data_IF_333733091363
#
_entry.id   IF_333733091363
#
_cell.length_a   1.000
_cell.length_b   1.000
_cell.length_c   1.000
_cell.angle_alpha   90.00
_cell.angle_beta   90.00
_cell.angle_gamma   90.00
#
_symmetry.space_group_name_H-M   'P 1'
#
loop_
_entity.id
_entity.type
_entity.pdbx_description
1 polymer ?
#
# COMPACT_ATOMS: atom_id res chain seq x y z
N UNK A 1 -43.00 -19.63 -40.68
CA UNK A 1 -41.29 -19.27 -40.86
C UNK A 1 -41.28 -17.98 -39.81
N UNK A 2 -41.16 -18.14 -38.41
CA UNK A 2 -40.63 -17.03 -37.68
C UNK A 2 -40.28 -16.89 -36.58
N UNK A 3 -39.18 -17.71 -35.63
CA UNK A 3 -38.93 -18.30 -35.01
C UNK A 3 -37.76 -18.47 -34.17
N UNK A 4 -36.41 -18.21 -35.26
CA UNK A 4 -35.30 -18.80 -35.06
C UNK A 4 -33.81 -17.90 -34.66
N UNK A 5 -34.13 -16.36 -35.04
CA UNK A 5 -33.43 -15.59 -35.30
C UNK A 5 -33.14 -14.94 -33.80
N UNK A 6 -33.91 -15.00 -32.46
CA UNK A 6 -33.77 -14.63 -30.96
C UNK A 6 -32.78 -15.06 -30.00
N UNK A 7 -32.53 -16.33 -30.50
CA UNK A 7 -31.43 -17.25 -29.97
C UNK A 7 -30.31 -16.70 -29.48
N UNK A 8 -29.35 -16.57 -31.03
CA UNK A 8 -28.26 -16.09 -31.06
C UNK A 8 -27.59 -14.52 -30.67
N UNK A 9 -27.61 -13.55 -30.54
CA UNK A 9 -27.83 -12.60 -30.29
C UNK A 9 -27.21 -12.42 -28.60
N UNK A 10 -27.87 -13.37 -27.55
CA UNK A 10 -27.19 -13.50 -26.15
C UNK A 10 -25.92 -14.05 -25.49
N UNK A 11 -25.79 -14.63 -26.36
CA UNK A 11 -24.67 -15.50 -25.90
C UNK A 11 -23.33 -15.04 -26.65
N UNK A 12 -23.35 -13.65 -27.38
CA UNK A 12 -22.21 -12.88 -28.16
C UNK A 12 -21.69 -11.85 -26.80
N UNK A 13 -22.49 -11.51 -25.66
CA UNK A 13 -21.98 -10.86 -24.92
C UNK A 13 -21.15 -11.36 -23.81
N UNK A 14 -20.89 -11.92 -23.18
CA UNK A 14 -20.45 -12.64 -22.49
C UNK A 14 -18.59 -12.49 -22.68
N UNK A 15 -18.28 -12.69 -23.44
CA UNK A 15 -16.79 -13.42 -23.91
C UNK A 15 -15.93 -11.99 -23.42
N UNK A 16 -16.24 -10.96 -23.47
CA UNK A 16 -16.12 -9.24 -23.28
C UNK A 16 -15.30 -8.97 -22.02
N UNK A 17 -15.49 -9.98 -20.68
CA UNK A 17 -15.52 -9.29 -19.57
C UNK A 17 -13.93 -9.85 -19.12
N UNK A 18 -13.18 -11.13 -19.81
CA UNK A 18 -11.85 -11.57 -19.22
C UNK A 18 -11.07 -10.42 -19.18
N UNK A 19 -10.87 -9.11 -18.53
CA UNK A 19 -9.78 -8.43 -18.28
C UNK A 19 -8.36 -9.34 -17.86
N UNK A 20 -7.82 -9.21 -18.58
CA UNK A 20 -6.74 -10.09 -18.54
C UNK A 20 -6.03 -9.16 -17.46
N UNK A 21 -6.04 -9.14 -15.87
CA UNK A 21 -5.37 -8.15 -15.18
C UNK A 21 -3.54 -8.61 -15.04
N UNK A 22 -2.86 -8.32 -16.52
CA UNK A 22 -1.29 -8.24 -16.24
C UNK A 22 -1.05 -7.46 -15.05
N UNK A 23 0.10 -8.02 -14.35
CA UNK A 23 0.38 -7.46 -13.27
C UNK A 23 1.19 -6.58 -13.80
N UNK A 24 0.74 -5.17 -14.26
CA UNK A 24 1.96 -4.74 -15.38
C UNK A 24 2.26 -3.58 -14.06
N UNK A 25 3.96 -3.61 -14.08
CA UNK A 25 5.13 -3.01 -13.23
C UNK A 25 6.07 -3.70 -12.97
N UNK A 26 7.45 -3.23 -12.50
CA UNK A 26 8.74 -3.66 -12.03
C UNK A 26 7.96 -4.30 -10.47
N UNK A 27 8.83 -5.20 -10.07
CA UNK A 27 8.47 -5.65 -8.76
C UNK A 27 9.62 -5.09 -8.11
N UNK A 28 10.54 -5.02 -8.68
CA UNK A 28 12.40 -3.73 -7.56
C UNK A 28 12.25 -2.67 -8.35
N UNK A 29 12.59 -1.98 -8.40
CA UNK A 29 13.35 -0.85 -9.34
C UNK A 29 14.57 -0.08 -8.68
N UNK A 30 15.78 -0.62 -9.63
CA UNK A 30 17.40 -0.53 -9.15
C UNK A 30 17.28 1.14 -9.66
N UNK A 31 18.10 2.10 -8.85
CA UNK A 31 18.49 3.04 -8.89
C UNK A 31 19.94 3.35 -8.55
N UNK A 32 20.67 4.60 -8.94
CA UNK A 32 21.71 4.92 -8.09
C UNK A 32 21.25 6.11 -7.19
N UNK A 33 22.30 5.73 -5.99
CA UNK A 33 22.99 6.30 -5.00
C UNK A 33 22.09 8.12 -5.94
N UNK A 34 23.21 8.72 -6.44
CA UNK A 34 22.69 9.94 -7.36
C UNK A 34 21.04 10.72 -7.47
N UNK A 35 20.60 9.24 -7.89
CA UNK A 35 18.99 9.69 -8.33
C UNK A 35 18.23 9.77 -7.02
N UNK A 36 18.94 8.97 -5.65
CA UNK A 36 18.13 8.76 -4.36
C UNK A 36 16.83 10.02 -3.85
N UNK A 37 17.21 11.40 -4.38
CA UNK A 37 16.55 12.03 -3.92
C UNK A 37 15.23 12.15 -4.76
N UNK A 38 15.73 12.01 -5.96
CA UNK A 38 14.50 12.13 -6.92
C UNK A 38 13.86 11.03 -7.00
N UNK A 39 14.21 9.99 -6.58
CA UNK A 39 13.32 8.49 -6.41
C UNK A 39 12.37 8.68 -5.26
N UNK A 40 13.12 9.50 -3.62
CA UNK A 40 12.16 9.18 -2.69
C UNK A 40 10.95 10.48 -3.49
N UNK A 41 11.16 11.36 -3.85
CA UNK A 41 9.85 12.49 -3.79
C UNK A 41 9.34 11.80 -5.33
N UNK A 42 9.25 10.60 -6.01
CA UNK A 42 8.64 10.32 -7.05
C UNK A 42 8.01 9.35 -6.31
N UNK A 43 8.50 8.75 -5.50
CA UNK A 43 7.40 8.19 -4.55
C UNK A 43 6.43 8.49 -3.55
N UNK A 44 6.94 9.70 -3.22
CA UNK A 44 5.69 10.61 -2.21
C UNK A 44 5.19 11.26 -2.84
N UNK A 45 5.08 11.34 -4.59
CA UNK A 45 4.16 11.66 -5.73
C UNK A 45 3.12 10.56 -6.03
N UNK A 46 3.50 9.85 -6.70
CA UNK A 46 3.17 8.72 -6.83
C UNK A 46 2.03 8.03 -5.79
N UNK A 47 2.15 8.24 -4.27
CA UNK A 47 1.07 8.01 -3.12
C UNK A 47 0.46 8.88 -2.92
N UNK A 48 0.68 9.57 -3.44
CA UNK A 48 -0.46 11.03 -3.31
C UNK A 48 -1.67 10.69 -4.62
N UNK A 49 -1.15 10.54 -5.83
CA UNK A 49 -2.03 10.35 -6.69
C UNK A 49 -2.62 9.53 -7.03
N UNK A 50 -2.09 8.27 -5.68
CA UNK A 50 -3.00 7.15 -5.39
C UNK A 50 -3.85 7.27 -4.55
N UNK A 51 -3.64 8.17 -4.06
CA UNK A 51 -4.61 8.66 -3.07
C UNK A 51 -4.18 7.93 -1.38
N UNK A 52 -3.12 7.95 -1.33
CA UNK A 52 -2.51 7.29 0.01
C UNK A 52 -1.49 8.40 0.52
N UNK A 53 -1.82 9.67 1.01
CA UNK A 53 -0.86 10.48 1.08
C UNK A 53 0.02 10.06 2.18
N UNK A 54 1.77 10.39 2.10
CA UNK A 54 2.58 10.30 3.09
C UNK A 54 2.77 10.60 4.60
N UNK A 55 2.33 9.53 5.18
CA UNK A 55 1.85 9.99 6.91
C UNK A 55 3.43 10.21 7.52
N UNK A 56 4.23 9.33 7.26
CA UNK A 56 5.53 9.57 7.93
C UNK A 56 6.78 9.04 6.45
N UNK A 57 8.08 10.21 6.40
CA UNK A 57 8.39 9.72 5.40
C UNK A 57 10.40 10.14 6.08
N UNK A 58 10.76 9.40 5.89
CA UNK A 58 12.69 9.11 6.39
C UNK A 58 13.21 8.54 5.30
N UNK A 59 14.03 10.22 5.23
CA UNK A 59 15.09 9.98 4.06
C UNK A 59 15.96 9.08 4.47
N UNK A 60 16.72 8.90 5.58
CA UNK A 60 17.57 8.49 6.06
C UNK A 60 18.10 7.15 6.21
N UNK A 61 16.79 6.64 6.69
CA UNK A 61 16.26 5.35 6.61
C UNK A 61 15.81 4.94 5.39
N UNK A 62 14.85 5.65 4.38
CA UNK A 62 14.67 5.30 3.23
C UNK A 62 13.61 4.44 3.18
N UNK A 63 12.52 4.85 4.55
CA UNK A 63 11.13 4.05 4.98
C UNK A 63 9.56 5.42 4.40
N UNK A 64 8.94 5.02 3.89
CA UNK A 64 7.78 5.60 3.63
C UNK A 64 6.60 5.00 4.00
N UNK A 65 5.85 5.48 4.55
CA UNK A 65 4.30 5.12 5.03
C UNK A 65 3.42 6.05 4.68
N UNK A 66 2.71 5.39 4.26
CA UNK A 66 1.18 6.53 4.17
C UNK A 66 0.09 6.13 4.99
N UNK A 67 -0.60 7.32 4.73
CA UNK A 67 -2.07 7.39 5.23
C UNK A 67 -2.54 5.94 4.55
N UNK A 68 -3.69 4.99 4.87
CA UNK A 68 -4.36 4.27 4.84
C UNK A 68 -5.66 4.63 3.58
N UNK A 69 -5.72 4.20 2.89
CA UNK A 69 -7.15 4.43 2.12
C UNK A 69 -8.19 3.05 2.32
N UNK A 70 -9.16 3.66 2.27
CA UNK A 70 -10.45 2.86 2.38
C UNK A 70 -10.73 2.03 1.03
N UNK A 71 -10.75 1.16 0.63
CA UNK A 71 -11.57 0.76 -0.35
C UNK A 71 -12.78 0.87 -0.54
N UNK A 72 -13.37 1.00 -1.63
CA UNK A 72 -14.39 1.14 -2.62
C UNK A 72 -15.66 -0.06 -1.80
N UNK A 73 -16.36 0.40 -1.20
CA UNK A 73 -17.61 -0.36 -0.19
C UNK A 73 -18.89 -0.33 -1.60
N UNK A 74 -19.62 -1.35 -1.49
CA UNK A 74 -20.89 -1.48 -2.52
C UNK A 74 -21.76 -0.01 -2.39
N UNK A 75 -21.67 0.72 -1.24
CA UNK A 75 -21.77 2.34 -1.48
C UNK A 75 -21.02 2.82 -2.75
N UNK A 76 -19.81 2.71 -3.13
CA UNK A 76 -19.24 3.22 -3.81
C UNK A 76 -19.30 2.76 -5.50
N UNK A 77 -20.09 2.24 -5.82
CA UNK A 77 -20.37 1.27 -7.24
C UNK A 77 -19.60 1.63 -8.50
N UNK A 78 -19.38 3.20 -8.26
CA UNK A 78 -18.69 3.39 -9.40
C UNK A 78 -17.47 3.77 -9.04
N UNK A 79 -16.16 3.26 -8.08
CA UNK A 79 -15.01 3.09 -8.06
C UNK A 79 -14.72 1.83 -8.89
N UNK A 80 -13.49 1.87 -9.88
CA UNK A 80 -13.70 0.41 -10.87
C UNK A 80 -12.03 -0.02 -10.44
N UNK A 81 -11.64 0.35 -9.01
CA UNK A 81 -10.15 0.12 -8.31
C UNK A 81 -10.41 -1.43 -7.64
N UNK A 82 -11.65 -1.71 -7.67
CA UNK A 82 -11.50 -3.35 -6.60
C UNK A 82 -12.13 -3.99 -7.58
N UNK A 83 -11.22 -5.54 -8.01
CA UNK A 83 -10.79 -6.08 -9.26
C UNK A 83 -11.83 -7.13 -9.27
N UNK A 84 -12.89 -7.44 -8.09
CA UNK A 84 -13.78 -8.12 -8.34
C UNK A 84 -15.14 -8.26 -7.63
N UNK A 85 -15.90 -9.06 -7.96
CA UNK A 85 -17.76 -9.04 -7.83
C UNK A 85 -17.46 -9.25 -5.93
N UNK A 86 -16.72 -10.55 -5.81
CA UNK A 86 -16.58 -11.23 -4.40
C UNK A 86 -15.56 -10.19 -3.58
N UNK A 87 -14.81 -9.67 -4.00
CA UNK A 87 -13.48 -8.40 -3.50
C UNK A 87 -14.16 -6.90 -2.90
N UNK A 88 -15.54 -6.86 -3.98
CA UNK A 88 -16.69 -5.82 -3.41
C UNK A 88 -17.38 -6.26 -2.27
N UNK A 89 -18.06 -7.80 -2.06
CA UNK A 89 -18.62 -7.81 -1.12
C UNK A 89 -18.01 -8.27 -0.12
N UNK A 90 -16.41 -8.58 -0.08
CA UNK A 90 -15.68 -9.20 1.34
C UNK A 90 -15.26 -7.31 1.83
N UNK A 91 -14.97 -6.24 0.93
CA UNK A 91 -14.86 -4.54 1.16
C UNK A 91 -15.83 -4.40 2.11
N UNK A 92 -17.26 -4.86 1.16
CA UNK A 92 -18.15 -4.15 2.27
C UNK A 92 -18.92 -5.07 3.64
N UNK A 93 -18.78 -6.34 3.41
CA UNK A 93 -18.70 -7.07 5.00
C UNK A 93 -17.36 -6.56 6.33
N UNK A 94 -16.44 -6.54 5.47
CA UNK A 94 -15.40 -6.74 6.65
C UNK A 94 -14.25 -5.37 6.53
N UNK A 95 -14.73 -3.79 6.16
CA UNK A 95 -14.13 -2.61 6.24
C UNK A 95 -12.77 -2.85 5.77
N UNK A 96 -12.48 -2.91 4.54
CA UNK A 96 -11.12 -3.17 4.24
C UNK A 96 -9.84 -1.72 3.81
N UNK A 97 -9.08 -1.88 4.30
CA UNK A 97 -8.35 -0.75 4.13
C UNK A 97 -6.81 -1.03 3.13
N UNK A 98 -6.45 0.02 2.81
CA UNK A 98 -5.20 -0.42 2.03
C UNK A 98 -3.85 0.41 2.15
N UNK A 99 -2.49 0.15 2.57
CA UNK A 99 -1.75 1.14 2.80
C UNK A 99 -0.42 0.66 2.62
N UNK A 100 0.21 1.60 2.13
CA UNK A 100 1.73 1.35 1.18
C UNK A 100 2.99 1.63 2.05
N UNK A 101 3.31 0.55 1.83
CA UNK A 101 5.34 1.09 2.85
C UNK A 101 5.83 0.79 1.50
N UNK A 102 7.10 2.24 1.43
CA UNK A 102 7.68 1.74 0.40
C UNK A 102 9.31 1.74 1.13
N UNK A 103 10.22 1.00 1.13
CA UNK A 103 11.29 0.47 1.34
C UNK A 103 11.98 0.78 0.62
N UNK A 104 13.81 1.30 1.06
CA UNK A 104 14.79 1.62 0.08
C UNK A 104 15.74 0.84 0.39
N UNK A 105 16.65 -0.02 -0.22
CA UNK A 105 17.16 -0.77 0.86
C UNK A 105 18.58 -1.42 -0.69
N UNK A 106 20.27 -1.25 -0.20
CA UNK A 106 21.06 -1.19 -0.58
C UNK A 106 21.25 -2.77 -1.55
N UNK A 107 21.35 -2.80 -2.68
CA UNK A 107 21.39 -3.85 -3.15
C UNK A 107 22.07 -5.20 -2.58
N UNK A 108 22.79 -4.79 -2.62
CA UNK A 108 23.53 -6.11 -1.85
C UNK A 108 23.81 -6.15 -0.52
N UNK A 109 22.68 -5.85 0.51
CA UNK A 109 22.26 -5.89 1.33
C UNK A 109 21.50 -7.08 1.75
N UNK A 110 22.00 -8.03 2.95
CA UNK A 110 21.25 -9.37 3.67
C UNK A 110 21.21 -9.16 4.86
N UNK A 111 20.14 -9.37 5.35
CA UNK A 111 20.17 -9.84 7.01
C UNK A 111 21.37 -10.86 6.70
N UNK A 112 22.00 -10.35 8.35
CA UNK A 112 22.76 -11.30 9.00
C UNK A 112 21.99 -12.31 9.46
N UNK A 113 22.86 -13.90 8.73
CA UNK A 113 22.41 -15.01 9.55
C UNK A 113 22.13 -15.24 10.58
N UNK A 114 21.18 -15.29 11.35
CA UNK A 114 21.19 -15.99 12.88
C UNK A 114 21.80 -16.96 12.73
N UNK A 115 22.73 -17.08 13.46
CA UNK A 115 23.66 -18.32 13.82
C UNK A 115 22.84 -19.48 14.88
N UNK A 116 22.06 -20.53 15.12
CA UNK A 116 21.33 -20.84 16.63
C UNK A 116 22.55 -20.75 17.74
N UNK A 117 23.95 -20.29 17.47
CA UNK A 117 24.85 -20.21 19.00
C UNK A 117 25.19 -18.96 19.44
N UNK A 118 24.91 -18.03 18.78
CA UNK A 118 24.90 -16.64 18.53
C UNK A 118 24.13 -16.10 19.99
N UNK A 119 25.09 -15.36 20.50
CA UNK A 119 25.28 -14.53 21.98
C UNK A 119 23.71 -13.59 21.21
N UNK A 120 22.21 -13.96 21.92
CA UNK A 120 21.74 -13.00 21.57
C UNK A 120 21.64 -11.67 22.05
N UNK A 121 21.98 -11.25 21.53
CA UNK A 121 22.07 -9.54 21.99
C UNK A 121 20.61 -9.19 21.26
N UNK A 122 19.92 -8.43 22.55
CA UNK A 122 18.07 -7.97 22.46
C UNK A 122 18.38 -7.01 21.42
N UNK A 123 17.20 -6.44 20.62
CA UNK A 123 17.15 -5.29 19.63
C UNK A 123 17.67 -4.59 20.10
N UNK A 124 18.76 -3.81 19.06
CA UNK A 124 19.20 -2.58 19.02
C UNK A 124 18.75 -1.44 19.76
N UNK A 125 19.65 -1.02 20.89
CA UNK A 125 18.53 0.37 21.54
C UNK A 125 18.57 1.13 20.51
N UNK A 126 17.51 2.09 20.71
CA UNK A 126 17.77 3.45 19.94
C UNK A 126 18.41 4.40 19.70
N UNK A 127 19.69 4.47 18.92
CA UNK A 127 21.20 5.68 19.27
C UNK A 127 21.94 4.80 19.88
N UNK A 128 21.97 3.55 19.75
CA UNK A 128 23.16 2.34 20.16
C UNK A 128 23.95 2.54 18.76
N UNK A 129 25.37 2.02 19.27
CA UNK A 129 26.20 2.00 18.05
C UNK A 129 25.87 0.99 16.93
N UNK A 130 24.74 -0.13 17.30
CA UNK A 130 24.52 -0.95 16.62
C UNK A 130 23.13 -0.53 15.98
N UNK A 131 22.33 0.34 16.44
CA UNK A 131 21.38 1.10 15.64
C UNK A 131 22.04 2.11 14.79
N UNK A 132 23.09 2.84 14.76
CA UNK A 132 24.02 3.60 13.86
C UNK A 132 24.52 2.62 12.80
N UNK A 133 24.66 1.75 13.41
CA UNK A 133 25.30 0.62 11.67
C UNK A 133 24.19 -0.30 11.17
N UNK A 134 23.27 1.17 10.88
CA UNK A 134 22.11 0.74 9.65
C UNK A 134 22.48 1.61 8.97
N UNK A 135 22.45 1.49 7.67
CA UNK A 135 23.15 2.34 6.28
C UNK A 135 22.10 3.95 6.00
N UNK A 136 22.52 4.85 5.99
CA UNK A 136 22.50 6.13 5.78
C UNK A 136 22.18 5.99 4.29
N UNK A 137 21.32 6.25 3.79
CA UNK A 137 20.67 6.09 2.35
C UNK A 137 21.08 7.68 1.79
N UNK A 138 21.19 8.44 2.15
CA UNK A 138 21.61 10.04 2.08
C UNK A 138 23.02 10.15 1.69
N UNK A 139 23.92 9.33 2.74
CA UNK A 139 25.37 8.72 2.30
C UNK A 139 26.11 7.84 1.44
N UNK A 140 24.85 6.84 1.56
CA UNK A 140 25.43 5.54 0.88
C UNK A 140 25.74 5.99 -0.89
N UNK A 141 27.03 5.33 -1.14
CA UNK A 141 27.17 5.09 -2.87
C UNK A 141 27.22 4.07 -3.29
N UNK A 142 26.26 3.61 -3.92
CA UNK A 142 26.08 2.15 -4.31
C UNK A 142 24.54 2.24 -5.13
N UNK A 143 23.89 0.97 -5.87
CA UNK A 143 22.76 0.79 -6.15
C UNK A 143 21.74 0.71 -5.40
N UNK A 144 20.66 1.17 -5.24
CA UNK A 144 19.76 1.12 -4.16
C UNK A 144 18.34 0.41 -5.08
N UNK A 145 17.78 -0.75 -4.15
CA UNK A 145 16.51 -0.99 -5.04
C UNK A 145 15.39 -0.12 -4.00
N UNK A 146 14.23 0.01 -4.50
CA UNK A 146 13.30 0.63 -4.09
C UNK A 146 12.03 -0.80 -4.19
N UNK A 147 11.54 -0.93 -3.12
CA UNK A 147 10.29 -1.64 -3.08
C UNK A 147 8.75 -1.23 -2.61
N UNK A 148 7.96 -1.06 -3.32
CA UNK A 148 6.56 -1.30 -2.59
C UNK A 148 5.95 -2.06 -2.68
N UNK A 149 5.05 -1.91 -0.65
CA UNK A 149 4.56 -3.16 -0.27
C UNK A 149 3.12 -2.60 -0.06
N UNK A 150 2.04 -2.85 -0.76
CA UNK A 150 1.02 -2.41 -0.09
C UNK A 150 0.13 -3.68 0.53
N UNK A 151 -0.21 -2.89 1.71
CA UNK A 151 -0.80 -4.09 2.58
C UNK A 151 -2.32 -3.90 2.96
N UNK A 152 -2.97 -5.07 2.87
CA UNK A 152 -4.57 -5.18 3.10
C UNK A 152 -5.16 -4.86 4.37
N UNK A 153 -5.22 -4.36 4.85
CA UNK A 153 -5.33 -4.17 6.40
C UNK A 153 -7.25 -4.16 6.36
N UNK A 154 -7.64 -5.49 7.61
CA UNK A 154 -9.17 -5.32 7.94
C UNK A 154 -9.78 -4.97 9.73
N UNK A 155 -10.13 -4.47 9.65
CA UNK A 155 -10.75 -4.12 10.99
C UNK A 155 -11.76 -5.20 11.65
N UNK A 156 -10.54 -5.30 12.92
CA UNK A 156 -11.32 -6.24 13.81
C UNK A 156 -11.70 -5.91 15.18
N UNK A 157 -13.25 -5.43 14.89
CA UNK A 157 -14.18 -5.18 16.03
C UNK A 157 -14.36 -6.32 16.87
N UNK A 158 -13.69 -5.98 18.23
CA UNK A 158 -13.94 -7.38 19.07
C UNK A 158 -15.56 -7.10 19.50
N UNK A 159 -15.82 -8.63 20.19
CA UNK A 159 -17.38 -8.88 21.02
C UNK A 159 -18.43 -8.37 19.98
N UNK A 160 -18.14 -8.42 18.81
CA UNK A 160 -19.52 -8.47 17.81
C UNK A 160 -20.10 -9.73 18.14
N UNK A 161 -21.34 -9.52 18.41
CA UNK A 161 -22.32 -10.72 18.27
C UNK A 161 -23.40 -10.74 17.30
N UNK A 162 -23.25 -11.35 16.03
CA UNK A 162 -23.53 -11.27 15.10
C UNK A 162 -24.71 -12.35 14.96
N UNK A 163 -26.05 -11.63 14.59
CA UNK A 163 -27.52 -12.68 14.67
C UNK A 163 -27.64 -13.28 13.28
N UNK A 164 -27.71 -14.46 13.26
CA UNK A 164 -28.48 -15.03 12.23
C UNK A 164 -29.55 -15.07 11.61
N UNK A 165 -30.48 -13.69 12.22
CA UNK A 165 -31.85 -13.16 11.29
C UNK A 165 -31.65 -12.16 11.08
N UNK A 166 -31.06 -11.83 11.66
CA UNK A 166 -30.82 -9.91 10.94
C UNK A 166 -29.92 -9.01 11.36
N UNK A 167 -29.42 -8.48 10.38
CA UNK A 167 -27.91 -7.85 10.56
C UNK A 167 -28.19 -6.58 11.43
N UNK A 168 -29.54 -5.72 11.89
CA UNK A 168 -29.87 -5.27 12.49
C UNK A 168 -29.65 -5.58 13.95
N UNK A 169 -30.20 -6.55 14.71
CA UNK A 169 -29.73 -7.58 15.97
C UNK A 169 -28.69 -7.68 15.76
N UNK A 170 -27.39 -7.53 15.47
CA UNK A 170 -25.97 -7.46 15.40
C UNK A 170 -25.70 -6.33 16.55
N UNK A 171 -25.18 -7.30 17.62
CA UNK A 171 -25.09 -6.57 19.04
C UNK A 171 -24.01 -6.64 19.59
N UNK A 172 -22.74 -5.59 19.84
CA UNK A 172 -21.34 -5.40 20.17
C UNK A 172 -20.96 -5.17 21.83
N UNK A 173 -19.95 -5.75 22.38
CA UNK A 173 -19.90 -5.80 23.66
C UNK A 173 -19.27 -4.38 23.70
N UNK A 174 -19.78 -3.63 24.72
CA UNK A 174 -19.34 -2.28 25.02
C UNK A 174 -18.27 -2.15 26.04
N UNK A 175 -16.92 -2.72 25.44
CA UNK A 175 -15.68 -2.73 26.74
C UNK A 175 -15.80 -0.97 27.46
N UNK A 176 -15.99 -0.64 28.85
CA UNK A 176 -16.43 -0.26 29.10
C UNK A 176 -15.58 1.43 28.82
N UNK A 177 -14.14 1.27 28.49
CA UNK A 177 -13.31 2.37 28.25
C UNK A 177 -12.89 1.95 27.06
N UNK A 178 -13.00 2.72 25.66
CA UNK A 178 -12.36 2.77 24.61
C UNK A 178 -11.50 3.69 24.80
N UNK A 179 -10.48 4.00 24.79
CA UNK A 179 -9.02 5.09 24.78
C UNK A 179 -8.57 5.31 25.85
N UNK A 180 -8.37 4.60 27.36
CA UNK A 180 -7.35 4.45 28.15
C UNK A 180 -6.42 3.85 27.70
N UNK A 181 -5.04 4.76 27.64
CA UNK A 181 -3.40 4.44 27.35
C UNK A 181 -3.46 3.61 28.75
N UNK A 182 -3.42 2.25 28.32
CA UNK A 182 -2.88 1.61 29.65
C UNK A 182 -1.44 1.37 29.97
N UNK A 183 -1.03 2.30 29.56
CA UNK A 183 1.11 3.08 29.51
C UNK A 183 1.45 1.89 28.55
N UNK A 184 0.87 1.11 27.94
CA UNK A 184 1.18 -0.29 26.79
C UNK A 184 1.95 0.38 25.60
N UNK A 185 3.12 -0.10 25.52
CA UNK A 185 3.35 0.50 24.10
C UNK A 185 2.76 -0.39 22.95
N UNK A 186 1.44 -0.51 23.10
CA UNK A 186 0.82 -1.70 22.34
C UNK A 186 -0.08 -0.80 21.45
N UNK A 187 0.00 -0.91 20.17
CA UNK A 187 -0.73 -0.90 19.18
C UNK A 187 -2.09 -0.93 19.38
N UNK A 188 -2.91 -0.04 19.61
CA UNK A 188 -4.35 0.36 19.85
C UNK A 188 -5.05 0.40 18.87
N UNK A 189 -4.74 -0.22 17.61
CA UNK A 189 -5.32 0.00 16.38
C UNK A 189 -6.48 -1.57 16.33
N UNK A 190 -7.39 -1.04 16.38
CA UNK A 190 -8.39 -2.47 15.59
C UNK A 190 -7.89 -2.99 14.15
N UNK A 191 -6.98 -2.09 13.28
CA UNK A 191 -6.93 -2.53 12.09
C UNK A 191 -5.59 -3.89 11.94
N UNK A 192 -5.61 -4.99 11.59
CA UNK A 192 -4.25 -5.74 11.35
C UNK A 192 -3.93 -5.83 10.02
N UNK A 193 -2.86 -6.05 9.47
CA UNK A 193 -2.94 -6.82 8.07
C UNK A 193 -3.52 -8.20 7.78
N UNK A 194 -3.92 -8.25 6.91
CA UNK A 194 -4.17 -9.74 6.23
C UNK A 194 -4.02 -10.15 5.25
N UNK A 195 -3.14 -9.61 4.46
CA UNK A 195 -2.39 -9.85 2.78
C UNK A 195 -1.72 -8.54 2.43
N UNK A 196 -1.16 -9.11 0.71
CA UNK A 196 -0.88 -8.58 -0.06
C UNK A 196 -1.28 -8.03 -0.69
N UNK A 197 -1.53 -6.68 -1.43
CA UNK A 197 -2.09 -6.48 -2.83
C UNK A 197 -1.38 -5.99 -3.88
N UNK A 198 -0.83 -7.15 -4.38
CA UNK A 198 0.54 -7.12 -5.52
C UNK A 198 0.21 -6.78 -6.84
N UNK A 199 -1.01 -6.58 -7.31
CA UNK A 199 -1.36 -5.76 -8.27
C UNK A 199 -1.41 -4.46 -7.79
N UNK A 200 -2.14 -3.53 -6.95
CA UNK A 200 -1.62 -2.57 -6.79
C UNK A 200 -0.24 -2.09 -6.18
N UNK A 201 0.71 -3.49 -5.77
CA UNK A 201 1.99 -3.03 -5.96
C UNK A 201 2.83 -1.88 -6.63
N UNK A 202 2.50 -3.81 -8.05
CA UNK A 202 2.74 -3.21 -9.79
C UNK A 202 2.49 -1.92 -10.09
N UNK A 203 1.07 -1.88 -10.34
CA UNK A 203 0.57 -0.71 -10.53
C UNK A 203 1.41 0.64 -10.18
N UNK A 204 1.43 0.99 -9.01
CA UNK A 204 2.33 2.19 -8.19
C UNK A 204 4.13 1.90 -8.33
N UNK A 205 4.40 0.77 -8.59
CA UNK A 205 5.82 0.73 -9.30
C UNK A 205 6.00 1.42 -10.90
N UNK A 206 4.96 1.04 -11.55
CA UNK A 206 5.08 0.93 -12.61
C UNK A 206 5.18 2.60 -12.84
N UNK A 207 4.05 3.48 -12.01
CA UNK A 207 4.22 4.85 -11.69
C UNK A 207 5.66 5.71 -11.37
N UNK A 208 6.12 5.13 -10.62
CA UNK A 208 6.94 5.54 -9.72
C UNK A 208 8.10 5.77 -10.93
N UNK A 209 8.43 4.20 -11.42
CA UNK A 209 9.47 4.31 -12.85
C UNK A 209 9.63 4.89 -14.16
N UNK A 210 7.70 5.52 -14.77
CA UNK A 210 7.30 6.62 -15.20
C UNK A 210 8.12 8.21 -14.97
N UNK A 211 7.63 8.21 -13.61
CA UNK A 211 8.23 9.41 -12.86
C UNK A 211 9.55 9.72 -12.77
N UNK A 212 10.74 8.81 -12.79
CA UNK A 212 12.41 8.44 -12.70
C UNK A 212 12.23 8.77 -14.22
N UNK A 213 11.83 8.17 -14.69
CA UNK A 213 12.32 8.27 -16.31
C UNK A 213 12.38 8.95 -16.95
N UNK A 214 10.85 10.17 -16.60
CA UNK A 214 10.50 11.38 -17.03
C UNK A 214 11.82 12.51 -16.46
N UNK A 215 12.81 13.21 -17.20
CA UNK A 215 13.42 14.26 -17.23
C UNK A 215 12.17 15.38 -16.27
N UNK A 216 13.02 16.04 -15.37
CA UNK A 216 12.45 17.07 -14.84
C UNK A 216 12.30 17.86 -15.99
N UNK A 217 10.73 18.24 -15.97
CA UNK A 217 10.07 19.24 -16.92
C UNK A 217 10.03 20.54 -16.01
N UNK A 218 10.93 21.31 -16.41
CA UNK A 218 10.98 22.31 -15.33
C UNK A 218 9.63 23.49 -15.87
N UNK A 219 9.16 24.00 -14.33
CA UNK A 219 7.88 24.59 -14.02
C UNK A 219 8.16 26.37 -14.87
N UNK A 220 7.43 26.02 -15.83
CA UNK A 220 7.05 27.23 -16.37
C UNK A 220 6.63 28.63 -15.45
N UNK A 221 7.50 29.25 -14.75
CA UNK A 221 6.91 30.39 -14.28
C UNK A 221 6.19 31.23 -15.47
N UNK A 222 4.82 31.18 -15.06
CA UNK A 222 4.43 32.14 -15.91
C UNK A 222 4.18 33.68 -15.51
N UNK A 223 5.09 34.12 -15.71
CA UNK A 223 5.41 35.85 -15.92
C UNK A 223 3.64 36.05 -16.15
N UNK A 224 3.11 36.92 -15.47
CA UNK A 224 1.91 37.49 -15.29
C UNK A 224 2.96 39.13 -16.61
N UNK A 225 1.47 39.15 -17.28
CA UNK A 225 1.46 40.51 -18.48
C UNK A 225 1.15 41.38 -17.25
N UNK A 226 2.52 42.60 -16.81
CA UNK A 226 1.76 43.87 -16.47
C UNK A 226 1.56 44.76 -17.35
N UNK A 227 -0.12 45.00 -17.60
CA UNK A 227 -0.67 45.84 -18.44
C UNK A 227 -1.50 46.45 -17.69
#
# INVERSE_FOLDING_TARGET
MRGALALGALASCVVALTGCNTMSGPAVIEIDSANYSKAFEACIEASRSAGMPPQAADRTTGIIETEPRTIGSWVEPWRFDSTGVLQKAENTAQFQRRRVRFVFTPKDWQPESIESIATLDGPAAPGSVDDLKRFDLETYKGPIEIRARVFIERNFTDGMRINTWSATLTSQTQTPTPGVTDGTTRAQTTWTPVGRDEASERTIMAEIQSMIDQPATSSQTTDAPSS
#
